data_IF_964573673915
#
_entry.id   IF_964573673915
#
_cell.length_a   1.000
_cell.length_b   1.000
_cell.length_c   1.000
_cell.angle_alpha   90.00
_cell.angle_beta   90.00
_cell.angle_gamma   90.00
#
_symmetry.space_group_name_H-M   'P 1'
#
loop_
_entity.id
_entity.type
_entity.pdbx_description
1 polymer ?
#
# COMPACT_ATOMS: atom_id res chain seq x y z
N UNK A 1 4.65 21.01 -46.89
CA UNK A 1 4.47 19.88 -46.37
C UNK A 1 5.79 19.69 -45.42
N UNK A 2 5.10 19.84 -44.43
CA UNK A 2 6.07 19.48 -42.95
C UNK A 2 6.28 18.46 -42.73
N UNK A 3 8.49 17.94 -43.24
CA UNK A 3 8.59 16.59 -42.99
C UNK A 3 8.73 16.67 -41.18
N UNK A 4 7.91 15.69 -41.01
CA UNK A 4 7.97 15.25 -39.06
C UNK A 4 9.55 14.47 -38.89
N UNK A 5 10.19 15.46 -38.08
CA UNK A 5 11.74 14.46 -38.04
C UNK A 5 11.42 13.70 -37.34
N UNK A 6 12.47 12.28 -38.01
CA UNK A 6 12.04 11.40 -37.75
C UNK A 6 12.65 11.06 -36.22
N UNK A 7 11.83 10.69 -35.31
CA UNK A 7 12.14 10.17 -33.87
C UNK A 7 14.02 9.62 -33.46
N UNK A 8 14.69 9.92 -32.89
CA UNK A 8 16.22 10.10 -32.84
C UNK A 8 16.20 8.05 -32.26
N UNK A 9 17.21 7.85 -32.60
CA UNK A 9 17.23 6.51 -32.08
C UNK A 9 17.88 6.77 -30.44
N UNK A 10 18.58 7.71 -29.94
CA UNK A 10 18.42 7.78 -29.05
C UNK A 10 17.10 7.75 -28.17
N UNK A 11 16.24 8.31 -28.55
CA UNK A 11 14.86 8.45 -27.84
C UNK A 11 13.87 7.08 -28.15
N UNK A 12 13.90 6.38 -28.71
CA UNK A 12 13.79 4.78 -29.03
C UNK A 12 14.16 4.30 -27.79
N UNK A 13 15.94 4.35 -28.06
CA UNK A 13 16.58 3.29 -26.74
C UNK A 13 15.94 3.60 -25.41
N UNK A 14 15.68 5.19 -24.87
CA UNK A 14 15.64 5.58 -23.59
C UNK A 14 14.33 5.31 -23.53
N UNK A 15 13.31 5.14 -24.97
CA UNK A 15 11.79 4.80 -24.67
C UNK A 15 11.11 3.28 -23.84
N UNK A 16 12.39 2.78 -24.93
CA UNK A 16 12.46 0.73 -24.53
C UNK A 16 12.99 0.55 -23.60
N UNK A 17 14.21 1.42 -22.40
CA UNK A 17 13.78 1.10 -21.12
C UNK A 17 13.03 1.57 -20.52
N UNK A 18 12.78 2.71 -20.90
CA UNK A 18 11.34 2.61 -19.64
C UNK A 18 10.53 2.28 -19.69
N UNK A 19 9.75 1.18 -20.85
CA UNK A 19 8.87 0.25 -20.81
C UNK A 19 9.79 -1.08 -20.16
N UNK A 20 10.96 -1.61 -20.19
CA UNK A 20 11.25 -2.41 -19.47
C UNK A 20 11.45 -2.20 -17.70
N UNK A 21 11.60 -0.78 -17.42
CA UNK A 21 11.92 -0.52 -16.18
C UNK A 21 10.50 -0.85 -15.48
N UNK A 22 8.90 -0.29 -16.07
CA UNK A 22 7.54 -0.92 -16.38
C UNK A 22 7.60 -1.86 -16.00
N UNK A 23 7.84 -2.34 -16.70
CA UNK A 23 7.36 -4.08 -16.93
C UNK A 23 7.76 -4.85 -15.73
N UNK A 24 9.02 -4.56 -15.32
CA UNK A 24 10.12 -5.00 -14.06
C UNK A 24 9.36 -4.75 -13.26
N UNK A 25 9.16 -3.46 -12.62
CA UNK A 25 7.87 -2.99 -11.49
C UNK A 25 6.44 -3.43 -11.48
N UNK A 26 5.89 -4.00 -13.07
CA UNK A 26 4.79 -4.54 -12.26
C UNK A 26 4.97 -5.91 -12.10
N UNK A 27 6.00 -6.54 -12.16
CA UNK A 27 6.14 -8.18 -11.91
C UNK A 27 6.46 -8.28 -10.14
N UNK A 28 7.17 -7.14 -10.08
CA UNK A 28 7.58 -6.96 -8.69
C UNK A 28 6.12 -6.78 -7.61
N UNK A 29 5.51 -6.03 -8.17
CA UNK A 29 4.21 -5.71 -7.51
C UNK A 29 2.81 -7.10 -7.75
N UNK A 30 3.35 -7.89 -8.98
CA UNK A 30 2.37 -8.90 -8.78
C UNK A 30 3.36 -9.79 -7.79
N UNK A 31 4.44 -10.05 -8.03
CA UNK A 31 5.04 -10.73 -6.94
C UNK A 31 4.66 -10.53 -5.51
N UNK A 32 5.19 -9.69 -5.12
CA UNK A 32 4.44 -8.79 -3.90
C UNK A 32 3.23 -9.42 -3.37
N UNK A 33 2.26 -9.08 -4.21
CA UNK A 33 0.59 -8.98 -4.07
C UNK A 33 0.66 -10.40 -3.65
N UNK A 34 1.04 -11.23 -4.52
CA UNK A 34 1.30 -13.05 -4.62
C UNK A 34 1.38 -13.60 -3.06
N UNK A 35 2.93 -13.15 -2.66
CA UNK A 35 3.25 -13.43 -1.06
C UNK A 35 2.75 -13.00 -0.55
N UNK A 36 1.43 -11.59 -0.59
CA UNK A 36 0.80 -11.63 0.39
C UNK A 36 -0.19 -12.19 0.71
N UNK A 37 -0.96 -13.00 -0.46
CA UNK A 37 -2.19 -13.85 -0.52
C UNK A 37 -1.90 -14.72 0.26
N UNK A 38 -0.46 -15.49 -0.06
CA UNK A 38 0.30 -16.76 0.51
C UNK A 38 0.26 -16.63 2.11
N UNK A 39 0.94 -15.52 2.39
CA UNK A 39 0.97 -15.04 4.30
C UNK A 39 -0.13 -15.12 4.55
N UNK A 40 -0.92 -14.59 4.29
CA UNK A 40 -3.01 -14.56 4.58
C UNK A 40 -3.49 -15.91 4.93
N UNK A 41 -3.32 -16.28 3.48
CA UNK A 41 -4.36 -17.58 3.58
C UNK A 41 -3.10 -18.72 5.04
N UNK A 42 -1.77 -19.32 4.49
CA UNK A 42 -1.01 -19.43 5.95
C UNK A 42 -1.48 -19.08 6.99
N UNK A 43 -1.60 -17.58 7.28
CA UNK A 43 -2.30 -17.48 8.67
C UNK A 43 -3.44 -18.16 8.76
N UNK A 44 -4.47 -18.44 7.77
CA UNK A 44 -5.43 -18.54 8.31
C UNK A 44 -5.59 -20.25 8.30
N UNK A 45 -5.04 -20.83 7.25
CA UNK A 45 -4.75 -22.31 8.15
C UNK A 45 -4.32 -22.27 9.59
N UNK A 46 -3.12 -21.68 9.88
CA UNK A 46 -2.91 -21.39 11.14
C UNK A 46 -3.71 -21.37 12.50
N UNK A 47 -4.84 -20.54 12.11
CA UNK A 47 -5.69 -20.55 12.68
C UNK A 47 -7.15 -21.74 13.15
N UNK A 48 -7.14 -22.24 12.12
CA UNK A 48 -7.94 -23.50 11.93
C UNK A 48 -7.07 -24.72 12.16
N UNK A 49 -6.01 -24.38 13.05
CA UNK A 49 -5.56 -26.04 14.00
C UNK A 49 -4.24 -26.58 12.40
N UNK A 50 -4.27 -26.19 11.31
CA UNK A 50 -3.69 -26.46 10.22
C UNK A 50 -2.02 -26.21 10.58
N UNK A 51 -1.18 -26.95 10.46
CA UNK A 51 0.36 -26.50 10.63
C UNK A 51 0.89 -26.68 9.00
N UNK A 52 1.31 -25.67 8.14
CA UNK A 52 1.72 -26.25 7.08
C UNK A 52 2.91 -26.60 6.72
N UNK A 53 3.83 -26.37 8.24
CA UNK A 53 4.91 -26.81 8.07
C UNK A 53 4.79 -28.18 8.41
N UNK A 54 3.89 -29.08 8.69
CA UNK A 54 4.14 -30.19 9.27
C UNK A 54 4.16 -31.18 8.09
N UNK A 55 3.33 -30.98 6.85
CA UNK A 55 3.45 -31.73 5.87
C UNK A 55 4.31 -32.61 4.51
N UNK A 56 5.38 -31.30 4.88
CA UNK A 56 6.46 -31.70 3.80
C UNK A 56 7.91 -32.61 3.82
N UNK A 57 7.60 -33.31 4.98
CA UNK A 57 8.69 -34.66 5.34
C UNK A 57 8.22 -35.84 5.13
N UNK A 58 7.52 -35.91 3.51
CA UNK A 58 7.38 -37.46 3.04
C UNK A 58 8.39 -37.40 1.81
N UNK A 59 9.47 -38.45 1.75
CA UNK A 59 10.01 -38.82 1.14
C UNK A 59 10.47 -38.50 -0.26
N UNK A 60 11.10 -37.53 -0.21
CA UNK A 60 12.19 -37.61 -1.89
C UNK A 60 13.26 -38.33 -1.19
N UNK A 61 13.88 -39.70 -1.14
CA UNK A 61 14.52 -40.56 -1.43
C UNK A 61 14.60 -40.52 -2.81
N UNK A 62 16.00 -40.30 -3.06
CA UNK A 62 16.75 -40.50 -4.61
C UNK A 62 16.05 -41.22 -5.47
N UNK A 63 16.60 -40.40 -6.43
CA UNK A 63 17.13 -41.19 -7.78
C UNK A 63 17.79 -39.95 -8.36
N UNK A 64 18.92 -40.32 -8.73
CA UNK A 64 20.19 -39.50 -9.27
C UNK A 64 19.58 -39.54 -10.62
N UNK A 65 19.97 -38.19 -10.98
CA UNK A 65 20.64 -38.11 -12.24
C UNK A 65 21.00 -36.41 -12.64
N UNK A 66 21.99 -36.23 -13.21
CA UNK A 66 23.29 -35.45 -13.30
C UNK A 66 22.43 -34.41 -13.91
N UNK A 67 22.63 -33.34 -13.89
CA UNK A 67 22.78 -32.11 -14.65
C UNK A 67 23.12 -31.00 -13.77
N UNK A 68 24.38 -30.44 -13.87
CA UNK A 68 25.07 -28.93 -13.68
C UNK A 68 24.11 -27.93 -13.98
N UNK A 69 24.30 -27.20 -13.38
CA UNK A 69 24.21 -25.27 -13.45
C UNK A 69 24.43 -24.49 -12.35
N UNK A 70 25.63 -24.53 -12.15
CA UNK A 70 26.31 -23.54 -11.13
C UNK A 70 25.46 -22.18 -11.04
N UNK A 71 25.15 -21.68 -9.95
CA UNK A 71 24.99 -20.28 -9.41
C UNK A 71 25.34 -20.01 -7.72
N UNK A 72 26.38 -19.53 -7.73
CA UNK A 72 26.83 -18.93 -6.70
C UNK A 72 25.31 -18.57 -5.47
N UNK A 73 25.72 -18.75 -4.15
CA UNK A 73 24.80 -18.47 -3.15
C UNK A 73 25.77 -17.75 -2.36
N UNK A 74 26.67 -16.58 -2.06
CA UNK A 74 27.74 -16.06 -1.40
C UNK A 74 26.44 -14.76 -0.18
N UNK A 75 26.85 -14.45 0.80
CA UNK A 75 26.32 -13.88 1.85
C UNK A 75 25.37 -14.07 2.44
N UNK A 76 25.40 -15.17 3.64
CA UNK A 76 24.54 -15.01 4.93
C UNK A 76 25.53 -14.41 5.77
N UNK A 77 25.22 -13.30 6.49
CA UNK A 77 25.60 -12.80 7.11
C UNK A 77 24.52 -13.50 8.58
N UNK A 78 25.30 -14.22 9.47
CA UNK A 78 24.93 -14.60 10.73
C UNK A 78 25.01 -13.32 11.69
N UNK A 79 24.01 -12.71 12.80
CA UNK A 79 24.19 -12.16 13.48
C UNK A 79 24.21 -12.45 15.04
N UNK A 80 25.01 -12.59 16.16
CA UNK A 80 25.61 -12.86 16.98
C UNK A 80 24.66 -12.70 18.09
N UNK A 81 24.61 -14.32 18.79
CA UNK A 81 23.72 -14.32 20.17
C UNK A 81 24.44 -13.21 20.88
N UNK A 82 24.39 -12.41 21.58
CA UNK A 82 24.71 -11.77 22.85
C UNK A 82 24.95 -12.51 24.24
N UNK A 83 25.30 -13.17 24.95
CA UNK A 83 25.35 -13.20 25.86
C UNK A 83 25.77 -12.26 26.46
N UNK A 84 25.30 -11.80 27.97
CA UNK A 84 25.81 -11.12 28.76
C UNK A 84 25.75 -11.15 29.95
N UNK A 85 26.73 -12.61 30.77
CA UNK A 85 26.82 -12.49 31.96
C UNK A 85 27.54 -11.38 32.84
N UNK A 86 26.96 -11.09 33.84
CA UNK A 86 27.54 -10.01 34.72
C UNK A 86 27.06 -10.08 36.09
N UNK A 87 27.66 -10.75 36.60
CA UNK A 87 28.05 -10.94 37.92
C UNK A 87 27.77 -9.68 38.71
N UNK A 88 27.20 -9.32 40.06
CA UNK A 88 27.66 -9.03 41.67
C UNK A 88 27.12 -8.22 42.20
N UNK A 89 27.20 -8.34 43.69
CA UNK A 89 27.03 -6.78 44.68
C UNK A 89 25.81 -6.41 44.65
N UNK A 90 25.22 -6.99 46.14
CA UNK A 90 25.07 -6.57 47.50
C UNK A 90 23.51 -6.48 47.74
N UNK A 91 22.82 -7.36 48.36
CA UNK A 91 22.28 -7.30 49.29
C UNK A 91 22.06 -5.81 50.55
N UNK A 92 20.97 -5.39 50.77
CA UNK A 92 20.89 -4.60 51.88
C UNK A 92 18.95 -4.88 51.61
N UNK A 93 18.63 -5.45 53.06
CA UNK A 93 17.48 -5.42 52.79
C UNK A 93 16.47 -4.42 53.54
N UNK A 94 15.63 -4.15 52.56
CA UNK A 94 14.50 -3.28 53.60
C UNK A 94 13.35 -3.79 53.16
N UNK A 95 12.23 -4.84 53.95
CA UNK A 95 11.00 -5.01 53.78
C UNK A 95 10.08 -4.66 52.74
N UNK A 96 9.70 -5.21 51.43
CA UNK A 96 8.61 -4.61 50.57
C UNK A 96 7.49 -3.64 51.76
N UNK A 97 6.93 -2.74 52.23
CA UNK A 97 6.21 -2.23 52.82
C UNK A 97 4.80 -2.71 51.82
N UNK A 98 4.14 -4.13 52.34
CA UNK A 98 2.81 -4.90 52.03
C UNK A 98 1.75 -3.97 51.76
N UNK A 99 1.47 -3.44 50.42
CA UNK A 99 0.67 -2.32 49.22
C UNK A 99 -0.44 -3.25 49.36
N UNK A 100 -1.62 -2.52 50.84
CA UNK A 100 -2.86 -3.11 50.24
C UNK A 100 -2.93 -3.06 48.95
N UNK A 101 -3.99 -4.68 48.75
CA UNK A 101 -4.52 -4.32 47.33
C UNK A 101 -5.54 -3.96 47.37
N UNK A 102 -6.11 -2.92 46.63
CA UNK A 102 -7.13 -2.40 46.51
C UNK A 102 -7.88 -3.29 45.81
N UNK A 103 -8.80 -3.32 46.18
CA UNK A 103 -9.73 -4.34 45.43
C UNK A 103 -10.29 -3.77 44.18
N UNK A 104 -9.81 -3.93 42.94
CA UNK A 104 -9.84 -3.68 41.85
C UNK A 104 -11.18 -4.39 41.54
N UNK A 105 -12.16 -3.57 41.87
CA UNK A 105 -13.70 -4.13 41.42
C UNK A 105 -13.28 -4.94 40.15
N UNK A 106 -14.29 -6.25 40.49
CA UNK A 106 -14.23 -6.88 39.20
C UNK A 106 -15.47 -6.16 38.13
N UNK A 107 -14.86 -5.33 37.36
CA UNK A 107 -14.99 -4.91 36.09
C UNK A 107 -15.34 -6.60 35.22
N UNK A 108 -16.54 -7.07 34.91
CA UNK A 108 -16.67 -8.02 33.90
C UNK A 108 -16.01 -7.88 32.60
N UNK A 109 -14.95 -8.62 32.56
CA UNK A 109 -13.58 -8.70 31.54
C UNK A 109 -14.49 -8.58 30.03
N UNK A 110 -16.12 -9.22 30.19
CA UNK A 110 -16.70 -9.66 28.53
C UNK A 110 -17.12 -8.30 28.37
N UNK A 111 -17.57 -7.83 29.60
CA UNK A 111 -18.33 -6.14 29.25
C UNK A 111 -17.94 -5.01 28.49
N UNK A 112 -15.92 -5.10 28.94
CA UNK A 112 -15.19 -4.54 28.20
C UNK A 112 -14.98 -4.99 26.81
N UNK A 113 -14.89 -6.21 26.62
CA UNK A 113 -14.35 -7.25 25.43
C UNK A 113 -15.72 -6.33 24.29
N UNK A 114 -16.82 -6.21 24.79
CA UNK A 114 -18.04 -5.90 23.75
C UNK A 114 -17.98 -4.71 23.63
N UNK A 115 -17.77 -3.83 24.85
CA UNK A 115 -17.70 -2.21 24.00
C UNK A 115 -16.40 -2.33 23.05
N UNK A 116 -14.85 -2.57 23.46
CA UNK A 116 -14.29 -2.19 22.54
C UNK A 116 -14.76 -3.42 21.27
N UNK A 117 -15.18 -4.62 20.92
CA UNK A 117 -15.25 -4.71 19.87
C UNK A 117 -16.45 -3.88 19.02
N UNK A 118 -17.78 -3.43 19.30
CA UNK A 118 -18.48 -1.92 19.04
C UNK A 118 -17.61 -1.24 18.36
N UNK A 119 -16.34 -0.52 19.48
CA UNK A 119 -16.11 0.85 18.78
C UNK A 119 -15.17 0.17 17.82
N UNK A 120 -14.60 -0.79 17.73
CA UNK A 120 -13.68 -1.03 16.40
C UNK A 120 -14.65 -1.07 15.44
N UNK A 121 -15.54 -2.05 15.57
CA UNK A 121 -16.77 -1.88 14.53
C UNK A 121 -17.37 -0.99 13.96
N UNK A 122 -17.49 0.61 14.72
CA UNK A 122 -18.37 1.67 14.50
C UNK A 122 -17.08 2.22 13.63
N UNK A 123 -16.03 1.79 14.19
CA UNK A 123 -14.50 2.90 13.66
C UNK A 123 -14.36 2.14 11.81
N UNK A 124 -14.40 1.30 11.54
CA UNK A 124 -13.95 0.41 10.53
C UNK A 124 -15.69 0.60 9.30
N UNK A 125 -16.51 0.98 9.77
CA UNK A 125 -17.59 1.35 9.26
C UNK A 125 -17.61 3.11 9.17
N UNK A 126 -17.24 3.73 10.01
CA UNK A 126 -17.01 5.34 9.67
C UNK A 126 -15.75 5.36 8.76
N UNK A 127 -14.79 4.29 8.85
CA UNK A 127 -13.66 4.33 7.83
C UNK A 127 -13.79 3.87 5.98
N UNK A 128 -14.69 2.99 6.55
CA UNK A 128 -14.94 2.68 4.92
C UNK A 128 -16.19 3.58 4.75
N UNK A 129 -17.13 4.32 4.73
CA UNK A 129 -18.01 5.49 4.72
C UNK A 129 -16.98 7.09 3.88
N UNK A 130 -15.68 7.10 4.72
CA UNK A 130 -15.03 7.71 4.22
C UNK A 130 -14.07 7.40 3.05
N UNK A 131 -14.17 6.06 2.87
CA UNK A 131 -13.42 6.11 1.75
C UNK A 131 -14.32 5.73 0.31
N UNK A 132 -15.76 5.07 0.38
CA UNK A 132 -16.60 5.27 -0.40
C UNK A 132 -16.61 7.09 -0.80
N UNK A 133 -16.93 7.48 0.00
CA UNK A 133 -17.20 9.08 -0.19
C UNK A 133 -16.21 9.99 -0.78
N UNK A 134 -14.89 9.59 -0.48
CA UNK A 134 -13.61 10.15 -1.16
C UNK A 134 -13.36 9.44 -2.95
N UNK A 135 -14.17 7.90 -2.76
CA UNK A 135 -13.68 7.43 -4.09
C UNK A 135 -15.34 8.40 -4.76
N UNK A 136 -16.46 8.78 -4.56
CA UNK A 136 -17.18 9.40 -5.25
C UNK A 136 -17.19 10.39 -5.82
N UNK A 137 -16.53 11.67 -4.98
CA UNK A 137 -15.69 12.61 -5.14
C UNK A 137 -14.63 12.52 -6.12
N UNK A 138 -13.83 11.38 -5.86
CA UNK A 138 -12.62 11.28 -6.76
C UNK A 138 -12.96 11.03 -9.02
N UNK A 139 -14.51 10.59 -8.42
CA UNK A 139 -15.00 9.65 -9.66
C UNK A 139 -15.90 10.96 -10.13
N UNK A 140 -16.35 11.81 -9.56
CA UNK A 140 -17.21 12.87 -9.56
C UNK A 140 -16.40 14.29 -10.70
N UNK A 141 -15.08 14.35 -9.64
CA UNK A 141 -13.87 15.42 -10.24
C UNK A 141 -13.71 14.94 -11.88
N UNK A 142 -13.39 13.61 -11.84
CA UNK A 142 -12.58 12.94 -13.21
C UNK A 142 -13.41 12.93 -14.26
N UNK A 143 -15.09 12.63 -13.85
CA UNK A 143 -16.14 13.13 -14.90
C UNK A 143 -16.03 14.42 -15.39
N UNK A 144 -16.01 15.33 -14.19
CA UNK A 144 -15.90 16.56 -14.45
C UNK A 144 -14.67 17.44 -15.68
N UNK A 145 -13.11 16.84 -15.60
CA UNK A 145 -11.75 16.86 -15.94
C UNK A 145 -12.62 16.49 -17.20
N UNK A 146 -13.02 15.48 -17.31
CA UNK A 146 -12.93 14.56 -18.94
C UNK A 146 -14.11 15.71 -19.67
N UNK A 147 -15.32 15.77 -19.15
CA UNK A 147 -16.10 16.56 -19.70
C UNK A 147 -15.55 18.38 -20.50
N UNK A 148 -14.83 18.60 -19.34
CA UNK A 148 -14.49 19.90 -19.72
C UNK A 148 -13.14 19.77 -20.91
N UNK A 149 -12.42 18.37 -20.32
CA UNK A 149 -11.44 19.12 -21.67
C UNK A 149 -12.09 18.38 -22.91
N UNK A 150 -12.99 17.80 -22.97
CA UNK A 150 -13.87 17.33 -24.12
C UNK A 150 -14.06 18.66 -24.55
N UNK A 151 -15.32 19.46 -23.79
CA UNK A 151 -15.27 20.89 -24.56
C UNK A 151 -14.43 21.54 -24.93
N UNK A 152 -13.21 21.87 -23.90
CA UNK A 152 -12.35 22.54 -24.46
C UNK A 152 -11.59 22.21 -25.69
N UNK A 153 -11.33 21.16 -25.99
CA UNK A 153 -10.90 20.18 -27.11
C UNK A 153 -11.91 20.36 -28.45
N UNK A 154 -12.94 20.85 -28.32
CA UNK A 154 -13.93 20.77 -29.28
C UNK A 154 -13.59 21.78 -30.83
N UNK A 155 -13.50 21.11 -32.25
CA UNK A 155 -13.52 21.67 -32.90
C UNK A 155 -14.28 21.89 -33.93
N UNK A 156 -14.47 23.14 -35.00
CA UNK A 156 -15.40 23.16 -35.96
C UNK A 156 -15.34 21.85 -36.99
N UNK A 157 -16.22 22.05 -37.77
CA UNK A 157 -16.16 21.18 -39.41
C UNK A 157 -14.96 21.41 -39.95
N UNK A 158 -14.37 22.44 -40.11
CA UNK A 158 -13.13 22.92 -40.60
C UNK A 158 -11.56 22.74 -39.47
N UNK A 159 -11.67 22.27 -38.81
CA UNK A 159 -10.70 21.66 -37.39
C UNK A 159 -10.49 22.68 -36.50
N UNK A 160 -10.62 24.09 -36.97
CA UNK A 160 -10.31 25.15 -35.84
C UNK A 160 -10.85 24.86 -34.61
N UNK A 161 -10.27 25.76 -33.49
CA UNK A 161 -11.09 25.84 -31.87
C UNK A 161 -11.91 25.88 -32.12
N UNK A 162 -13.01 25.60 -30.98
CA UNK A 162 -14.08 26.95 -30.21
C UNK A 162 -13.51 27.64 -29.56
N UNK A 163 -13.56 28.31 -29.51
CA UNK A 163 -13.25 29.41 -29.16
C UNK A 163 -13.92 30.08 -27.31
N UNK A 164 -14.92 29.75 -27.96
CA UNK A 164 -16.46 30.29 -26.89
C UNK A 164 -15.54 29.22 -25.82
N UNK A 165 -15.71 27.75 -25.45
CA UNK A 165 -15.60 27.09 -24.77
C UNK A 165 -14.21 27.50 -23.81
N UNK A 166 -13.14 28.08 -24.47
CA UNK A 166 -12.15 28.31 -23.77
C UNK A 166 -12.13 29.62 -23.15
N UNK A 167 -12.95 31.08 -23.87
CA UNK A 167 -13.17 31.78 -23.50
C UNK A 167 -14.36 32.08 -21.84
N UNK A 168 -14.83 31.46 -21.98
CA UNK A 168 -16.24 30.81 -20.70
C UNK A 168 -14.97 30.47 -19.58
N UNK A 169 -14.19 29.61 -20.00
CA UNK A 169 -13.02 28.88 -18.79
C UNK A 169 -12.09 30.05 -18.14
N UNK A 170 -11.81 30.52 -19.08
CA UNK A 170 -11.17 31.75 -18.70
C UNK A 170 -11.90 32.72 -18.00
N UNK A 171 -13.05 33.22 -18.10
CA UNK A 171 -13.93 33.93 -17.34
C UNK A 171 -13.90 33.20 -15.97
N UNK A 172 -14.63 32.34 -16.11
CA UNK A 172 -14.91 31.27 -15.09
C UNK A 172 -13.78 31.32 -14.10
N UNK A 173 -12.79 31.29 -14.05
CA UNK A 173 -11.43 31.15 -13.95
C UNK A 173 -11.23 32.46 -13.21
N UNK A 174 -10.80 33.67 -13.66
CA UNK A 174 -10.71 35.13 -13.00
C UNK A 174 -12.01 34.84 -12.01
N UNK A 175 -13.12 35.34 -12.55
CA UNK A 175 -14.00 35.19 -11.72
C UNK A 175 -13.92 34.74 -9.75
N UNK A 176 -13.69 33.25 -10.59
CA UNK A 176 -12.82 32.60 -8.44
C UNK A 176 -11.68 33.24 -8.19
N UNK A 177 -10.82 33.86 -9.26
CA UNK A 177 -9.93 34.49 -8.65
C UNK A 177 -10.08 35.82 -7.90
N UNK A 178 -10.91 36.41 -8.62
CA UNK A 178 -11.81 37.73 -7.78
C UNK A 178 -12.26 37.49 -6.63
N UNK A 179 -13.55 36.52 -6.24
CA UNK A 179 -14.14 36.35 -5.79
C UNK A 179 -13.17 35.40 -4.18
N UNK A 180 -11.91 34.79 -4.48
CA UNK A 180 -10.92 34.56 -3.31
C UNK A 180 -10.36 35.80 -3.06
N UNK A 181 -9.85 36.67 -3.57
CA UNK A 181 -9.29 37.73 -3.48
C UNK A 181 -10.49 38.94 -2.32
N UNK A 182 -11.96 38.92 -2.78
CA UNK A 182 -12.61 39.90 -2.09
C UNK A 182 -13.10 38.94 -0.85
N UNK A 183 -12.72 37.62 -0.40
CA UNK A 183 -13.21 36.86 0.85
C UNK A 183 -12.02 36.87 2.05
N UNK A 184 -10.54 37.22 1.08
CA UNK A 184 -9.55 37.20 1.89
C UNK A 184 -9.12 39.24 2.61
#
# INVERSE_FOLDING_TARGET
MERRAAISLQDFVKAKQHDASYARKLQKDKARRAAKIQREYRRALKKEGYNPDEGEKQDSKKEDDKTSSFTNSANGKKRPRGASTGADESATGKPPKAKKLSETGKHDRFSAARKEAEDREAERIRKQKEREDRAKDAERKRKERKQLKRKLSRKTRKGQPILRHKMDHLLSKLEKEHAESASR
#
